data_IF_860192594699
#
_entry.id   IF_860192594699
#
_cell.length_a   1.000
_cell.length_b   1.000
_cell.length_c   1.000
_cell.angle_alpha   90.00
_cell.angle_beta   90.00
_cell.angle_gamma   90.00
#
_symmetry.space_group_name_H-M   'P 1'
#
loop_
_entity.id
_entity.type
_entity.pdbx_description
1 polymer ?
#
# COMPACT_ATOMS: atom_id res chain seq x y z
N UNK A 1 -4.24 -26.79 12.03
CA UNK A 1 -3.16 -26.29 12.94
C UNK A 1 -2.02 -26.23 12.26
N UNK A 2 -1.14 -24.89 12.80
CA UNK A 2 -0.29 -24.12 11.92
C UNK A 2 0.97 -24.92 11.60
N UNK A 3 2.08 -24.76 10.16
CA UNK A 3 3.01 -25.36 10.11
C UNK A 3 4.05 -25.17 11.10
N UNK A 4 5.28 -25.97 11.92
CA UNK A 4 5.74 -26.05 12.33
C UNK A 4 7.41 -26.32 11.66
N UNK A 5 8.19 -25.82 11.58
CA UNK A 5 8.93 -26.16 10.84
C UNK A 5 10.44 -25.87 11.90
N UNK A 6 11.64 -26.03 11.43
CA UNK A 6 12.74 -25.81 11.94
C UNK A 6 13.59 -25.79 10.78
N UNK A 7 14.97 -24.55 10.86
CA UNK A 7 16.46 -24.70 10.52
C UNK A 7 16.59 -26.22 9.98
N UNK A 8 16.83 -26.50 11.26
CA UNK A 8 18.04 -27.87 11.14
C UNK A 8 16.97 -29.36 10.79
N UNK A 9 15.61 -29.30 10.43
CA UNK A 9 15.47 -30.31 9.85
C UNK A 9 15.73 -30.67 8.00
N UNK A 10 16.18 -31.74 7.82
CA UNK A 10 16.63 -32.04 6.68
C UNK A 10 15.90 -31.85 4.94
N UNK A 11 14.25 -31.82 5.90
CA UNK A 11 13.16 -31.28 4.86
C UNK A 11 12.88 -30.23 4.84
N UNK A 12 14.03 -28.92 5.69
CA UNK A 12 13.84 -27.55 5.98
C UNK A 12 12.97 -26.81 4.72
N UNK A 13 13.68 -26.75 3.76
CA UNK A 13 14.34 -26.33 2.42
C UNK A 13 13.02 -26.08 1.94
N UNK A 14 12.42 -27.39 1.57
CA UNK A 14 11.28 -28.11 0.70
C UNK A 14 9.84 -27.63 1.54
N UNK A 15 9.79 -27.50 2.47
CA UNK A 15 8.83 -27.30 3.14
C UNK A 15 8.55 -25.61 3.59
N UNK A 16 9.87 -25.01 3.33
CA UNK A 16 9.84 -23.58 3.53
C UNK A 16 9.28 -23.02 1.76
N UNK A 17 9.87 -23.68 1.27
CA UNK A 17 9.58 -23.36 -0.29
C UNK A 17 8.12 -23.41 -0.42
N UNK A 18 7.59 -24.50 -0.10
CA UNK A 18 6.19 -24.82 0.05
C UNK A 18 5.50 -23.33 0.63
N UNK A 19 5.96 -23.06 1.86
CA UNK A 19 5.06 -22.36 2.25
C UNK A 19 5.60 -20.46 1.66
N UNK A 20 6.45 -20.66 1.12
CA UNK A 20 6.75 -19.43 0.41
C UNK A 20 6.10 -19.04 -0.76
N UNK A 21 5.16 -20.29 -1.34
CA UNK A 21 5.10 -20.52 -2.99
C UNK A 21 3.26 -20.39 -2.32
N UNK A 22 3.27 -20.77 -1.30
CA UNK A 22 1.50 -20.50 -1.43
C UNK A 22 0.41 -20.12 -1.72
N UNK A 23 0.12 -20.42 -2.90
CA UNK A 23 -0.99 -19.12 -3.32
C UNK A 23 -1.89 -19.09 -2.38
N UNK A 24 -2.30 -17.41 -2.15
CA UNK A 24 -3.01 -17.06 -1.55
C UNK A 24 -4.52 -16.32 -2.31
N UNK A 25 -3.81 -16.05 -3.59
CA UNK A 25 -4.95 -15.18 -4.26
C UNK A 25 -5.69 -15.72 -5.07
N UNK A 26 -7.00 -15.37 -5.62
CA UNK A 26 -7.68 -15.88 -6.36
C UNK A 26 -7.61 -16.18 -7.85
N UNK A 27 -8.07 -16.88 -8.49
CA UNK A 27 -7.36 -17.15 -10.16
C UNK A 27 -8.11 -16.58 -11.03
N UNK A 28 -7.16 -16.71 -12.15
CA UNK A 28 -7.40 -16.25 -13.55
C UNK A 28 -8.66 -15.91 -14.10
N UNK A 29 -10.06 -16.27 -13.40
CA UNK A 29 -12.00 -15.90 -13.54
C UNK A 29 -11.58 -14.63 -13.69
N UNK A 30 -11.31 -14.06 -12.46
CA UNK A 30 -11.52 -13.06 -12.29
C UNK A 30 -10.92 -11.43 -13.30
N UNK A 31 -9.99 -11.88 -14.22
CA UNK A 31 -9.22 -10.89 -14.90
C UNK A 31 -10.32 -11.03 -15.96
N UNK A 32 -11.06 -11.75 -16.89
CA UNK A 32 -12.12 -11.09 -17.75
C UNK A 32 -13.51 -10.46 -17.17
N UNK A 33 -13.67 -11.09 -16.27
CA UNK A 33 -14.83 -10.16 -16.21
C UNK A 33 -14.16 -8.77 -15.63
N UNK A 34 -13.42 -8.75 -15.28
CA UNK A 34 -12.92 -7.18 -14.86
C UNK A 34 -12.79 -6.57 -15.80
N UNK A 35 -12.24 -7.00 -17.11
CA UNK A 35 -12.22 -6.63 -18.70
C UNK A 35 -12.94 -5.86 -19.19
N UNK A 36 -14.13 -6.85 -18.87
CA UNK A 36 -15.51 -6.42 -19.42
C UNK A 36 -16.62 -5.18 -18.56
N UNK A 37 -16.55 -5.11 -17.50
CA UNK A 37 -16.91 -3.85 -16.21
C UNK A 37 -15.45 -2.81 -16.58
N UNK A 38 -14.41 -2.67 -16.99
CA UNK A 38 -14.07 -1.93 -17.70
C UNK A 38 -14.32 -1.20 -18.55
N UNK A 39 -14.40 -2.05 -19.55
CA UNK A 39 -14.65 -2.13 -20.82
C UNK A 39 -16.43 -1.21 -21.45
N UNK A 40 -17.81 -1.44 -20.17
CA UNK A 40 -18.55 -1.16 -19.78
C UNK A 40 -18.87 0.74 -19.55
N UNK A 41 -17.85 0.45 -18.13
CA UNK A 41 -17.51 1.91 -17.81
C UNK A 41 -16.93 2.73 -18.96
N UNK A 42 -15.92 2.50 -19.59
CA UNK A 42 -15.21 3.50 -20.93
C UNK A 42 -16.13 3.73 -22.05
N UNK A 43 -17.50 2.68 -21.95
CA UNK A 43 -17.78 3.52 -23.34
C UNK A 43 -19.36 3.70 -22.73
N UNK A 44 -19.82 3.67 -21.50
CA UNK A 44 -21.27 4.07 -21.54
C UNK A 44 -21.39 5.17 -19.78
N UNK A 45 -19.79 5.26 -19.31
CA UNK A 45 -19.34 6.69 -18.19
C UNK A 45 -20.84 6.21 -17.20
N UNK A 46 -21.59 7.19 -17.00
CA UNK A 46 -22.39 7.16 -15.49
C UNK A 46 -23.48 6.04 -15.58
N UNK A 47 -23.83 5.79 -16.84
CA UNK A 47 -24.99 4.57 -17.17
C UNK A 47 -24.31 3.26 -16.78
N UNK A 48 -22.97 3.07 -16.87
CA UNK A 48 -22.54 1.72 -16.14
C UNK A 48 -22.64 1.45 -15.07
N UNK A 49 -21.96 2.88 -14.29
CA UNK A 49 -21.46 2.99 -13.30
C UNK A 49 -22.92 2.47 -12.13
N UNK A 50 -24.00 2.93 -12.23
CA UNK A 50 -25.73 2.96 -11.93
C UNK A 50 -25.61 1.63 -11.78
N UNK A 51 -25.95 0.73 -12.78
CA UNK A 51 -25.82 -0.53 -13.58
C UNK A 51 -25.06 -1.55 -12.82
N UNK A 52 -24.14 -1.33 -12.75
CA UNK A 52 -23.19 -1.70 -12.09
C UNK A 52 -22.97 -1.76 -10.54
N UNK A 53 -24.11 -0.56 -10.34
CA UNK A 53 -23.94 -0.69 -8.68
C UNK A 53 -25.44 -0.94 -7.81
N UNK A 54 -26.31 -0.93 -9.21
CA UNK A 54 -27.74 -1.86 -8.66
C UNK A 54 -27.18 -3.39 -8.66
N UNK A 55 -26.26 -3.97 -9.50
CA UNK A 55 -26.11 -4.75 -9.56
C UNK A 55 -25.37 -5.77 -8.61
N UNK A 56 -24.20 -4.98 -8.22
CA UNK A 56 -23.33 -5.69 -7.04
C UNK A 56 -23.38 -4.83 -5.56
N UNK A 57 -23.66 -3.83 -5.53
CA UNK A 57 -24.28 -3.38 -4.57
C UNK A 57 -25.84 -3.40 -3.68
N UNK A 58 -26.27 -3.56 -4.35
CA UNK A 58 -27.86 -3.77 -4.77
C UNK A 58 -28.67 -1.94 -3.91
N UNK A 59 -27.56 -0.92 -4.80
CA UNK A 59 -27.86 0.17 -4.27
C UNK A 59 -28.49 0.83 -5.78
N UNK A 60 -29.38 1.45 -5.69
CA UNK A 60 -30.10 2.14 -7.07
C UNK A 60 -29.71 3.52 -7.19
N UNK A 61 -28.92 4.37 -7.64
CA UNK A 61 -29.12 5.85 -8.00
C UNK A 61 -29.12 6.02 -9.12
N UNK A 62 -29.07 7.45 -9.06
CA UNK A 62 -29.21 8.74 -10.15
C UNK A 62 -27.78 8.72 -10.58
N UNK A 63 -27.87 9.81 -11.76
CA UNK A 63 -26.17 10.51 -11.21
C UNK A 63 -25.95 11.28 -10.46
N UNK A 64 -27.08 12.35 -10.13
CA UNK A 64 -26.33 12.98 -8.98
C UNK A 64 -26.33 12.37 -7.53
N UNK A 65 -26.67 10.97 -7.56
CA UNK A 65 -26.88 10.55 -6.46
C UNK A 65 -25.27 9.51 -5.93
N UNK A 66 -24.40 9.43 -7.69
CA UNK A 66 -23.35 8.81 -7.58
C UNK A 66 -22.40 9.62 -6.38
N UNK A 67 -22.05 10.79 -6.28
CA UNK A 67 -21.38 11.68 -5.11
C UNK A 67 -22.06 11.76 -3.87
N UNK A 68 -21.40 11.43 -2.73
CA UNK A 68 -21.67 12.53 -1.34
C UNK A 68 -22.68 13.44 -1.73
N UNK A 69 -23.35 14.35 -1.41
CA UNK A 69 -23.82 16.19 -1.09
C UNK A 69 -22.45 16.16 0.38
N UNK A 70 -22.59 17.33 0.58
CA UNK A 70 -21.35 18.14 1.80
C UNK A 70 -22.43 18.11 2.73
N UNK A 71 -23.82 18.26 3.01
CA UNK A 71 -24.56 17.92 3.75
C UNK A 71 -24.61 16.34 4.96
N UNK A 72 -24.72 15.26 3.60
CA UNK A 72 -24.58 14.07 4.34
C UNK A 72 -22.95 13.62 4.58
N UNK A 73 -21.57 15.09 4.34
CA UNK A 73 -20.94 14.50 5.16
C UNK A 73 -20.71 15.09 6.29
N UNK A 74 -21.74 16.57 6.38
CA UNK A 74 -21.67 17.20 7.84
C UNK A 74 -22.06 16.44 8.51
N UNK A 75 -23.20 15.49 8.52
CA UNK A 75 -23.96 14.90 9.49
C UNK A 75 -23.72 13.75 9.68
N UNK A 76 -22.64 12.72 9.00
CA UNK A 76 -21.50 11.61 9.41
C UNK A 76 -20.83 12.10 10.12
N UNK A 77 -20.19 13.34 9.93
CA UNK A 77 -18.94 14.12 11.13
C UNK A 77 -20.01 14.45 12.53
N UNK A 78 -21.03 14.35 12.58
CA UNK A 78 -21.63 14.89 13.43
C UNK A 78 -22.47 13.47 14.80
N UNK A 79 -22.49 12.55 13.52
CA UNK A 79 -23.15 11.42 13.94
C UNK A 79 -21.74 10.81 14.71
N UNK A 80 -20.59 10.81 14.02
CA UNK A 80 -19.48 10.07 14.95
C UNK A 80 -19.23 10.90 16.65
N UNK A 81 -19.03 9.70 17.01
CA UNK A 81 -18.65 9.93 18.59
C UNK A 81 -17.51 10.86 18.41
N UNK A 82 -17.51 11.72 19.86
CA UNK A 82 -16.60 12.45 19.67
C UNK A 82 -14.84 11.95 20.12
N UNK A 83 -15.02 11.04 21.02
CA UNK A 83 -13.81 10.55 21.46
C UNK A 83 -13.34 9.84 19.96
N UNK A 84 -13.94 9.48 19.09
CA UNK A 84 -13.18 8.58 17.76
C UNK A 84 -13.21 9.80 16.67
N UNK A 85 -13.66 10.98 16.72
CA UNK A 85 -13.69 12.27 16.28
C UNK A 85 -11.72 12.75 16.34
N UNK A 86 -11.33 12.88 17.88
CA UNK A 86 -10.17 13.29 18.54
C UNK A 86 -9.02 11.95 18.11
N UNK A 87 -9.56 11.30 18.16
CA UNK A 87 -8.39 9.54 17.96
C UNK A 87 -8.01 10.30 16.50
N UNK A 88 -9.15 10.14 15.24
CA UNK A 88 -8.96 10.68 14.02
C UNK A 88 -8.08 11.60 13.61
N UNK A 89 -8.23 12.81 14.18
CA UNK A 89 -7.61 13.82 13.89
C UNK A 89 -6.05 13.82 14.54
N UNK A 90 -6.06 12.79 15.76
CA UNK A 90 -4.70 12.87 15.81
C UNK A 90 -3.87 11.65 15.48
N UNK A 91 -4.76 10.59 15.01
CA UNK A 91 -3.85 9.93 13.92
C UNK A 91 -3.77 10.99 12.70
N UNK A 92 -4.46 11.88 12.00
CA UNK A 92 -4.11 12.45 10.86
C UNK A 92 -3.04 13.04 11.07
N UNK A 93 -3.09 13.80 12.29
CA UNK A 93 -1.64 14.79 12.80
C UNK A 93 -0.50 13.95 12.44
N UNK A 94 -0.37 12.61 13.17
CA UNK A 94 0.92 11.98 13.40
C UNK A 94 1.15 11.78 12.15
N UNK A 95 0.45 11.00 11.48
CA UNK A 95 0.64 10.59 9.80
C UNK A 95 1.24 12.06 8.96
N UNK A 96 1.08 12.80 9.07
CA UNK A 96 0.88 13.83 8.23
C UNK A 96 2.21 14.25 9.03
N UNK A 97 2.15 14.40 10.03
CA UNK A 97 4.13 14.91 10.57
C UNK A 97 5.22 13.60 10.25
N UNK A 98 4.97 12.71 10.02
CA UNK A 98 5.91 11.97 9.59
C UNK A 98 6.14 11.80 7.80
N UNK A 99 4.91 12.05 7.09
CA UNK A 99 4.96 12.18 5.80
C UNK A 99 5.66 13.45 5.21
N UNK A 100 5.76 14.42 5.93
CA UNK A 100 6.10 15.81 5.70
C UNK A 100 7.47 15.79 5.96
N UNK A 101 8.42 14.96 6.38
CA UNK A 101 10.11 14.62 7.01
C UNK A 101 10.40 13.88 5.53
N UNK A 102 9.56 13.03 4.46
CA UNK A 102 9.66 12.92 3.32
C UNK A 102 9.93 13.58 2.09
N UNK A 103 9.32 14.53 1.97
CA UNK A 103 9.28 15.88 0.63
C UNK A 103 10.82 16.06 0.40
N UNK A 104 10.74 15.73 -1.23
CA UNK A 104 12.47 15.69 -1.71
C UNK A 104 12.15 17.51 -1.71
N UNK A 105 14.05 18.23 -1.82
CA UNK A 105 14.21 19.20 -1.99
C UNK A 105 14.63 19.18 -3.51
N UNK A 106 13.86 20.57 -4.23
CA UNK A 106 14.65 20.80 -5.79
C UNK A 106 16.06 21.18 -5.73
N UNK A 107 16.74 20.99 -6.60
CA UNK A 107 18.16 21.08 -6.69
C UNK A 107 18.52 21.92 -8.07
N UNK A 108 19.54 22.12 -7.90
CA UNK A 108 20.55 23.24 -9.20
C UNK A 108 21.59 22.94 -8.62
N UNK A 109 22.61 22.59 -9.50
CA UNK A 109 24.17 22.79 -9.51
C UNK A 109 24.44 22.77 -11.14
N UNK A 110 26.04 23.67 -10.74
CA UNK A 110 27.20 23.51 -11.71
C UNK A 110 27.80 22.10 -12.06
N UNK A 111 27.89 21.32 -12.88
CA UNK A 111 29.30 20.51 -13.07
C UNK A 111 31.01 21.17 -13.19
N UNK A 112 31.41 20.33 -13.26
CA UNK A 112 32.90 20.42 -13.78
C UNK A 112 33.26 21.92 -15.09
N UNK A 113 32.49 21.06 -15.84
CA UNK A 113 31.87 21.65 -17.48
C UNK A 113 31.38 22.65 -17.55
N UNK A 114 30.81 23.22 -16.44
CA UNK A 114 29.12 24.57 -16.59
C UNK A 114 28.04 24.12 -16.86
N UNK A 115 27.77 22.60 -17.07
CA UNK A 115 26.53 22.09 -17.55
C UNK A 115 25.48 22.58 -15.99
N UNK A 116 24.92 23.34 -16.04
CA UNK A 116 23.76 22.93 -15.35
C UNK A 116 22.99 21.72 -15.19
N UNK A 117 22.61 21.08 -14.46
CA UNK A 117 21.79 19.61 -13.78
C UNK A 117 21.02 20.18 -12.71
N UNK A 118 20.36 19.46 -12.69
CA UNK A 118 19.48 19.29 -11.43
C UNK A 118 17.91 18.94 -11.51
N UNK A 119 17.07 18.95 -10.60
CA UNK A 119 15.93 18.36 -10.54
C UNK A 119 14.51 19.33 -9.88
N UNK A 120 13.46 19.42 -10.40
CA UNK A 120 12.44 20.08 -9.96
C UNK A 120 11.52 18.82 -9.49
N UNK A 121 10.94 18.50 -8.14
CA UNK A 121 9.83 17.76 -8.05
C UNK A 121 8.27 18.53 -8.03
N UNK A 122 7.48 17.86 -8.45
CA UNK A 122 6.14 18.36 -8.62
C UNK A 122 5.01 17.19 -8.19
N UNK A 123 4.06 17.53 -7.23
CA UNK A 123 3.07 16.89 -7.32
C UNK A 123 2.16 16.10 -8.64
N UNK A 124 1.36 15.11 -8.33
CA UNK A 124 0.63 14.63 -9.25
C UNK A 124 -0.56 15.43 -9.23
N UNK A 125 -1.55 15.82 -10.14
CA UNK A 125 -2.09 17.02 -9.91
C UNK A 125 -4.04 16.02 -9.27
N UNK A 126 -4.15 15.15 -9.93
CA UNK A 126 -5.37 14.14 -8.88
C UNK A 126 -5.35 13.09 -8.57
N UNK A 127 -5.26 12.51 -7.73
CA UNK A 127 -5.75 11.10 -6.65
C UNK A 127 -6.82 10.66 -6.94
N UNK A 128 -6.97 9.04 -6.95
CA UNK A 128 -8.15 8.18 -6.49
C UNK A 128 -8.04 7.71 -5.32
N UNK A 129 -8.67 7.47 -4.45
CA UNK A 129 -8.10 6.92 -2.71
C UNK A 129 -9.26 5.91 -3.44
N UNK A 130 -9.01 4.28 -3.06
CA UNK A 130 -10.42 3.04 -3.03
C UNK A 130 -10.20 2.95 -1.46
N UNK A 131 -11.05 3.12 -1.00
CA UNK A 131 -11.56 2.51 0.59
C UNK A 131 -12.54 1.14 0.03
N UNK A 132 -11.91 -0.11 1.39
CA UNK A 132 -12.62 -0.53 0.88
C UNK A 132 -14.19 -0.45 2.08
N UNK A 133 -15.19 -0.99 1.79
CA UNK A 133 -16.62 -1.34 2.18
C UNK A 133 -16.75 -2.78 2.32
N UNK A 134 -18.00 -2.55 2.89
CA UNK A 134 -18.52 -4.00 3.34
C UNK A 134 -18.61 -4.27 5.00
N UNK A 135 -18.54 -5.63 5.06
CA UNK A 135 -18.24 -6.14 6.55
C UNK A 135 -17.16 -5.12 7.53
N UNK A 136 -16.45 -4.73 7.45
CA UNK A 136 -15.56 -3.46 7.72
C UNK A 136 -15.29 -2.41 6.86
N UNK A 137 -15.16 -1.33 8.20
CA UNK A 137 -14.93 0.16 7.41
C UNK A 137 -13.88 0.01 8.01
N UNK A 138 -12.60 1.02 7.03
CA UNK A 138 -11.32 1.51 7.07
C UNK A 138 -11.25 2.70 7.28
N UNK A 139 -11.60 3.79 8.72
CA UNK A 139 -11.42 5.08 8.29
C UNK A 139 -9.56 5.46 8.58
N UNK A 140 -9.67 4.51 8.49
CA UNK A 140 -7.32 4.47 9.37
C UNK A 140 -7.11 4.36 7.54
N UNK A 141 -7.71 4.14 6.63
CA UNK A 141 -6.99 3.76 5.11
C UNK A 141 -7.62 5.02 4.27
N UNK A 142 -8.44 5.74 4.68
CA UNK A 142 -9.15 7.22 4.39
C UNK A 142 -7.93 8.10 4.61
N UNK A 143 -7.55 7.93 6.26
CA UNK A 143 -6.11 8.47 6.60
C UNK A 143 -4.98 8.47 6.36
N UNK A 144 -4.23 7.29 5.81
CA UNK A 144 -3.07 7.02 5.39
C UNK A 144 -3.02 6.79 3.78
N UNK A 145 -4.10 7.05 3.22
CA UNK A 145 -4.28 7.41 1.24
C UNK A 145 -3.87 9.07 1.25
N UNK A 146 -4.98 9.45 1.98
CA UNK A 146 -4.94 10.71 2.06
C UNK A 146 -3.73 11.66 2.44
N UNK A 147 -3.43 11.55 3.95
CA UNK A 147 -2.29 12.17 4.22
C UNK A 147 -1.05 12.37 3.58
N UNK A 148 -0.57 11.45 2.65
CA UNK A 148 0.79 11.57 2.07
C UNK A 148 1.05 12.19 0.83
N UNK A 149 -0.54 11.64 0.03
CA UNK A 149 -1.34 12.70 -1.11
C UNK A 149 -1.37 14.02 -0.80
N UNK A 150 -1.70 14.56 0.15
CA UNK A 150 -2.12 16.48 0.82
C UNK A 150 -0.68 16.71 0.88
N UNK A 151 -0.09 15.94 1.97
CA UNK A 151 1.57 16.46 2.02
C UNK A 151 2.80 16.62 0.93
N UNK A 152 2.32 15.63 -0.53
CA UNK A 152 3.36 15.81 -1.64
C UNK A 152 2.21 17.01 -1.98
N UNK A 153 1.24 17.59 -1.79
CA UNK A 153 0.84 19.10 -2.59
C UNK A 153 -0.46 18.11 -3.71
N UNK A 154 -0.99 17.55 -3.77
CA UNK A 154 -2.02 16.95 -4.30
C UNK A 154 -3.21 18.04 -4.76
N UNK A 155 -3.45 18.53 -5.15
CA UNK A 155 -4.86 19.28 -5.38
C UNK A 155 -5.65 18.89 -5.10
N UNK A 156 -5.90 17.86 -5.88
CA UNK A 156 -7.37 16.77 -5.88
C UNK A 156 -7.52 15.53 -5.49
N UNK A 157 -8.17 14.90 -4.48
CA UNK A 157 -8.46 13.94 -3.88
C UNK A 157 -9.43 13.15 -4.12
N UNK A 158 -9.81 12.44 -4.91
CA UNK A 158 -11.39 11.81 -5.21
C UNK A 158 -11.60 10.28 -4.01
N UNK A 159 -12.48 10.25 -3.62
CA UNK A 159 -12.98 9.07 -2.75
C UNK A 159 -13.57 7.96 -3.63
N UNK A 160 -13.76 6.85 -3.99
CA UNK A 160 -14.62 5.94 -3.92
C UNK A 160 -14.84 5.12 -2.92
N UNK A 161 -15.77 4.69 -2.04
CA UNK A 161 -16.21 3.90 -1.34
C UNK A 161 -17.35 3.29 -1.51
N UNK A 162 -17.46 1.72 -1.43
CA UNK A 162 -18.76 1.09 -1.84
C UNK A 162 -20.08 1.40 -0.53
N UNK A 163 -21.05 1.19 -1.26
CA UNK A 163 -22.15 1.56 0.06
C UNK A 163 -23.34 0.43 -0.49
N UNK A 164 -22.93 -1.08 0.14
CA UNK A 164 -24.05 -2.07 0.29
C UNK A 164 -25.15 -1.49 0.46
N UNK A 165 -26.41 -2.19 -0.02
CA UNK A 165 -28.00 -1.41 0.50
C UNK A 165 -27.92 0.31 1.10
N UNK A 166 -27.05 1.12 0.41
CA UNK A 166 -27.12 2.42 0.62
C UNK A 166 -26.21 2.98 2.11
N UNK A 167 -25.79 1.40 2.63
CA UNK A 167 -25.00 1.85 4.24
C UNK A 167 -23.55 2.33 3.90
N UNK A 168 -23.01 3.22 4.60
CA UNK A 168 -22.02 3.79 4.90
C UNK A 168 -21.64 3.88 6.46
N UNK A 169 -20.26 3.25 6.63
CA UNK A 169 -20.15 3.75 8.06
C UNK A 169 -19.97 5.49 7.99
N UNK A 170 -20.75 6.29 9.17
CA UNK A 170 -20.10 7.16 9.51
C UNK A 170 -19.06 7.72 9.60
N UNK A 171 -17.90 7.23 10.54
CA UNK A 171 -16.58 7.48 10.50
C UNK A 171 -16.05 7.43 9.16
N UNK A 172 -16.39 6.42 8.52
CA UNK A 172 -15.20 6.68 7.26
C UNK A 172 -15.49 7.91 6.49
N UNK A 173 -16.89 8.81 6.25
CA UNK A 173 -16.89 10.35 5.95
C UNK A 173 -16.51 11.31 7.07
N UNK A 174 -16.34 11.00 8.11
CA UNK A 174 -15.82 11.64 8.87
C UNK A 174 -14.02 11.93 9.07
N UNK A 175 -13.89 10.79 8.92
CA UNK A 175 -12.87 10.64 8.19
C UNK A 175 -11.82 11.05 7.03
N UNK A 176 -13.11 11.25 6.05
CA UNK A 176 -12.50 11.74 4.81
C UNK A 176 -12.69 13.56 4.38
N UNK A 177 -13.82 13.81 5.70
CA UNK A 177 -14.28 15.27 6.09
C UNK A 177 -12.47 15.72 6.87
N UNK A 178 -12.04 15.23 7.93
CA UNK A 178 -10.50 15.28 8.64
C UNK A 178 -9.36 15.42 7.73
N UNK A 179 -9.39 14.43 6.67
CA UNK A 179 -8.21 14.40 5.63
C UNK A 179 -8.06 15.38 4.75
N UNK A 180 -9.76 16.01 4.35
CA UNK A 180 -10.04 16.99 3.64
C UNK A 180 -9.65 16.41 1.76
N UNK A 181 -10.46 15.70 1.80
CA UNK A 181 -10.51 14.84 0.68
C UNK A 181 -11.91 15.58 0.15
N UNK A 182 -11.63 15.84 -1.36
CA UNK A 182 -12.71 16.56 -2.11
C UNK A 182 -14.19 16.60 -2.77
N UNK A 183 -13.73 15.06 -3.02
CA UNK A 183 -14.91 14.32 -3.82
C UNK A 183 -15.02 13.06 -3.29
N UNK A 184 -16.17 12.29 -2.72
CA UNK A 184 -16.43 11.16 -2.37
C UNK A 184 -17.96 10.54 -3.18
N UNK A 185 -17.59 9.27 -4.06
CA UNK A 185 -18.85 8.58 -4.26
C UNK A 185 -18.90 7.39 -3.88
N UNK A 186 -20.14 6.91 -3.92
CA UNK A 186 -20.76 5.80 -3.74
C UNK A 186 -20.78 4.73 -4.20
N UNK A 187 -19.80 4.41 -5.03
CA UNK A 187 -19.02 3.37 -6.02
C UNK A 187 -18.12 2.28 -5.67
N UNK A 188 -18.04 0.87 -5.42
CA UNK A 188 -17.33 0.05 -5.16
C UNK A 188 -16.68 -1.27 -6.50
N UNK A 189 -15.39 -2.11 -5.84
CA UNK A 189 -15.28 -2.41 -7.36
C UNK A 189 -14.57 -2.04 -8.20
N UNK A 190 -14.59 -3.09 -9.20
CA UNK A 190 -13.96 -2.64 -10.58
C UNK A 190 -14.47 -1.44 -11.45
N UNK A 191 -15.73 -1.19 -11.19
CA UNK A 191 -15.97 -0.16 -11.58
C UNK A 191 -15.45 0.93 -11.35
N UNK A 192 -15.67 1.07 -9.94
CA UNK A 192 -14.91 2.73 -9.35
C UNK A 192 -13.53 2.60 -9.99
N UNK A 193 -12.84 1.64 -9.86
CA UNK A 193 -11.28 1.77 -10.56
C UNK A 193 -11.46 2.43 -12.01
N UNK A 194 -12.31 1.74 -12.87
CA UNK A 194 -12.60 2.47 -14.10
C UNK A 194 -13.02 3.78 -14.35
N UNK A 195 -13.80 4.01 -13.78
CA UNK A 195 -14.11 5.71 -13.41
C UNK A 195 -13.34 6.55 -13.08
N UNK A 196 -12.07 5.84 -12.00
CA UNK A 196 -11.37 6.87 -11.62
C UNK A 196 -10.25 6.66 -13.00
N UNK A 197 -10.34 5.77 -13.59
CA UNK A 197 -9.18 5.56 -14.85
C UNK A 197 -9.50 6.23 -16.22
N UNK A 198 -10.51 6.45 -16.14
CA UNK A 198 -11.48 6.50 -17.96
C UNK A 198 -12.10 8.22 -17.64
N UNK A 199 -12.25 8.32 -16.36
CA UNK A 199 -13.38 9.57 -16.28
C UNK A 199 -15.18 9.21 -16.60
N UNK A 200 -15.90 9.78 -16.56
CA UNK A 200 -17.23 9.70 -16.52
C UNK A 200 -18.00 11.34 -16.76
N UNK A 201 -19.13 10.95 -16.86
CA UNK A 201 -20.10 12.59 -16.66
C UNK A 201 -19.76 12.83 -15.80
N UNK A 202 -19.73 12.40 -14.63
CA UNK A 202 -19.93 13.21 -13.28
C UNK A 202 -18.45 13.03 -12.39
N UNK A 203 -17.83 11.92 -13.02
CA UNK A 203 -16.30 11.61 -12.32
C UNK A 203 -15.19 12.12 -13.38
N UNK A 204 -14.67 13.17 -12.83
CA UNK A 204 -13.23 13.48 -13.52
C UNK A 204 -12.14 11.87 -13.01
N UNK A 205 -11.36 12.20 -14.09
CA UNK A 205 -10.32 10.87 -14.31
C UNK A 205 -9.22 11.34 -13.55
N UNK A 206 -8.02 10.42 -12.92
CA UNK A 206 -7.15 10.70 -11.79
C UNK A 206 -5.78 10.63 -12.58
N UNK A 207 -4.72 11.10 -12.14
CA UNK A 207 -3.38 10.69 -12.80
C UNK A 207 -3.29 9.69 -11.86
N UNK A 208 -3.49 9.07 -10.82
CA UNK A 208 -3.09 8.16 -9.51
C UNK A 208 -4.08 7.38 -9.11
N UNK A 209 -4.13 6.25 -8.83
CA UNK A 209 -5.21 5.50 -7.70
C UNK A 209 -4.31 4.60 -6.71
N UNK A 210 -4.92 4.69 -5.60
CA UNK A 210 -4.41 4.36 -4.88
C UNK A 210 -5.11 3.61 -3.92
N UNK A 211 -5.01 2.81 -2.44
CA UNK A 211 -5.45 1.95 -1.84
C UNK A 211 -5.94 0.32 -1.93
N UNK A 212 -6.03 -0.57 -1.09
CA UNK A 212 -5.95 -2.03 -1.02
C UNK A 212 -7.82 -2.39 -1.62
N UNK A 213 -8.06 -2.97 -2.08
CA UNK A 213 -8.93 -3.49 -2.36
C UNK A 213 -9.12 -5.21 -2.82
N UNK A 214 -10.61 -5.89 -2.81
CA UNK A 214 -10.57 -7.20 -3.28
C UNK A 214 -9.49 -7.36 -4.07
N UNK A 215 -10.21 -9.09 -4.73
CA UNK A 215 -9.42 -9.21 -5.89
C UNK A 215 -9.85 -8.59 -7.24
N UNK A 216 -10.97 -8.43 -7.20
CA UNK A 216 -11.35 -7.39 -8.66
C UNK A 216 -11.44 -6.31 -8.71
N UNK A 217 -11.03 -5.20 -7.53
CA UNK A 217 -10.14 -4.09 -7.64
C UNK A 217 -8.55 -4.14 -7.70
N UNK A 218 -7.66 -5.25 -7.78
CA UNK A 218 -6.58 -5.65 -7.89
C UNK A 218 -6.27 -5.71 -9.20
N UNK A 219 -7.48 -7.09 -9.53
CA UNK A 219 -7.44 -6.62 -11.19
C UNK A 219 -7.44 -5.65 -11.40
N UNK A 220 -8.39 -4.84 -11.32
CA UNK A 220 -8.61 -3.69 -11.79
C UNK A 220 -7.34 -2.72 -12.19
N UNK A 221 -7.10 -2.82 -11.45
CA UNK A 221 -5.61 -1.88 -11.18
C UNK A 221 -4.87 -2.20 -11.78
N UNK A 222 -4.54 -3.85 -11.97
CA UNK A 222 -3.35 -3.97 -12.64
C UNK A 222 -3.96 -3.75 -14.16
N UNK A 223 -4.83 -3.86 -14.71
CA UNK A 223 -5.51 -3.52 -16.10
C UNK A 223 -5.76 -1.83 -16.33
N UNK A 224 -5.90 -1.20 -15.77
CA UNK A 224 -5.64 0.23 -16.27
C UNK A 224 -3.97 0.86 -15.85
N UNK A 225 -3.23 0.15 -15.47
CA UNK A 225 -1.77 0.54 -15.21
C UNK A 225 -1.41 0.58 -16.87
N UNK A 226 -1.03 1.85 -16.64
CA UNK A 226 -0.12 2.55 -18.12
C UNK A 226 -1.34 3.62 -18.51
N UNK A 227 -2.40 4.01 -18.25
CA UNK A 227 -3.34 4.75 -18.34
C UNK A 227 -4.04 5.50 -17.56
N UNK A 228 -3.28 5.10 -16.31
CA UNK A 228 -3.12 6.18 -14.94
C UNK A 228 -2.27 4.73 -13.92
N UNK A 229 -1.90 5.91 -13.20
CA UNK A 229 -0.43 4.78 -12.26
C UNK A 229 -1.47 4.43 -11.28
N UNK A 230 -0.31 3.58 -10.46
CA UNK A 230 -1.00 2.78 -9.00
C UNK A 230 0.16 2.93 -8.42
N UNK A 231 -0.71 2.74 -6.92
CA UNK A 231 0.06 2.29 -5.78
C UNK A 231 1.05 1.02 -6.30
N UNK A 232 -0.15 -0.21 -5.38
CA UNK A 232 0.70 -1.47 -6.06
C UNK A 232 -0.53 -2.42 -6.34
N UNK A 233 -0.50 -3.51 -6.33
CA UNK A 233 -1.28 -4.80 -6.42
C UNK A 233 -1.21 -5.20 -4.72
N UNK A 234 -2.27 -5.17 -3.81
CA UNK A 234 -2.43 -5.84 -2.71
C UNK A 234 -2.50 -7.32 -2.72
N UNK A 235 -1.60 -8.27 -1.91
CA UNK A 235 -2.45 -9.14 -1.68
C UNK A 235 -2.75 -9.36 -0.20
N UNK A 236 -3.31 -10.80 0.26
CA UNK A 236 -3.67 -10.65 1.73
C UNK A 236 -2.17 -10.54 2.71
N UNK A 237 -2.90 -9.72 3.71
CA UNK A 237 -1.82 -9.69 4.47
C UNK A 237 -0.86 -10.45 5.69
N UNK A 238 0.07 -9.58 5.88
CA UNK A 238 1.28 -10.52 6.49
C UNK A 238 2.24 -10.09 7.35
N UNK A 239 1.85 -10.53 9.13
CA UNK A 239 2.91 -10.59 9.78
C UNK A 239 4.10 -11.80 10.28
N UNK A 240 5.14 -11.31 10.20
CA UNK A 240 6.65 -11.74 10.59
C UNK A 240 6.50 -11.19 12.12
N UNK A 241 7.08 -12.40 13.15
CA UNK A 241 7.71 -12.03 14.11
C UNK A 241 8.65 -12.66 14.81
N UNK A 242 9.71 -11.68 14.68
CA UNK A 242 10.91 -12.68 15.38
C UNK A 242 11.44 -11.88 17.03
N UNK A 243 11.52 -13.19 17.23
CA UNK A 243 11.09 -13.40 18.88
C UNK A 243 12.63 -14.42 19.62
N UNK A 244 12.95 -13.87 21.21
CA UNK A 244 13.95 -14.91 21.58
C UNK A 244 13.03 -14.78 23.09
N UNK A 245 13.65 -15.63 24.00
CA UNK A 245 13.33 -16.10 25.27
C UNK A 245 12.99 -14.58 26.14
N UNK A 246 13.33 -13.42 25.57
CA UNK A 246 12.76 -12.07 25.89
C UNK A 246 11.52 -11.69 26.11
N UNK A 247 11.07 -13.07 25.12
CA UNK A 247 9.63 -12.06 24.72
C UNK A 247 8.58 -12.85 25.20
N UNK A 248 7.26 -11.76 25.78
CA UNK A 248 6.22 -12.55 26.34
C UNK A 248 5.58 -13.20 25.42
N UNK A 249 5.19 -14.31 25.80
CA UNK A 249 4.01 -15.23 24.78
C UNK A 249 2.59 -14.80 24.13
N UNK A 250 2.00 -14.57 25.48
CA UNK A 250 0.61 -13.75 25.15
C UNK A 250 0.84 -12.41 24.47
N UNK A 251 2.02 -11.85 24.54
CA UNK A 251 2.02 -10.42 23.29
C UNK A 251 2.14 -10.93 21.90
N UNK A 252 3.06 -12.05 22.08
CA UNK A 252 3.06 -12.40 20.53
C UNK A 252 1.98 -12.93 20.00
N UNK A 253 1.51 -14.09 20.69
CA UNK A 253 -0.21 -14.97 20.36
C UNK A 253 -1.00 -13.68 19.92
N UNK A 254 -1.17 -12.54 20.32
CA UNK A 254 -1.99 -11.24 20.09
C UNK A 254 -1.71 -10.84 18.77
N UNK A 255 -0.38 -10.46 18.29
CA UNK A 255 -0.06 -9.80 17.51
C UNK A 255 -0.82 -10.80 16.21
N UNK A 256 0.15 -12.25 16.31
CA UNK A 256 -0.03 -13.35 15.08
C UNK A 256 -1.53 -13.23 15.21
N UNK A 257 -2.59 -12.76 15.91
CA UNK A 257 -4.45 -13.07 15.81
C UNK A 257 -4.52 -11.74 15.16
N UNK A 258 -4.08 -10.69 15.63
CA UNK A 258 -4.21 -9.07 15.25
C UNK A 258 -4.09 -9.38 13.19
N UNK A 259 -3.43 -10.09 13.19
CA UNK A 259 -2.95 -10.09 11.33
C UNK A 259 -3.98 -11.24 11.08
N UNK A 260 -4.11 -12.59 11.86
CA UNK A 260 -5.04 -13.51 11.56
C UNK A 260 -6.30 -12.94 11.02
N UNK A 261 -7.50 -12.12 11.43
CA UNK A 261 -8.34 -12.02 11.93
C UNK A 261 -9.10 -10.73 11.27
N UNK A 262 -8.23 -10.54 10.25
CA UNK A 262 -8.17 -9.68 8.62
C UNK A 262 -8.71 -10.25 7.58
N UNK A 263 -8.48 -11.64 7.22
CA UNK A 263 -8.85 -12.62 6.54
C UNK A 263 -8.44 -13.61 6.44
N UNK A 264 -9.40 -14.67 6.14
CA UNK A 264 -8.89 -16.11 6.04
C UNK A 264 -7.40 -16.69 5.47
N UNK A 265 -7.39 -15.70 4.33
CA UNK A 265 -5.96 -15.79 3.64
C UNK A 265 -4.82 -14.78 3.98
N UNK A 266 -5.07 -14.23 5.32
CA UNK A 266 -3.75 -13.70 5.69
C UNK A 266 -3.21 -14.62 6.90
N UNK A 267 -1.78 -14.05 6.59
CA UNK A 267 -0.71 -15.43 6.97
C UNK A 267 0.09 -14.44 7.99
N UNK A 268 0.14 -15.42 9.19
CA UNK A 268 1.15 -14.86 10.97
C UNK A 268 2.17 -16.07 10.77
N UNK A 269 3.55 -15.21 11.05
CA UNK A 269 4.63 -16.02 11.45
C UNK A 269 5.45 -15.74 12.48
N UNK A 270 5.34 -16.69 12.99
CA UNK A 270 6.68 -16.23 14.03
C UNK A 270 7.70 -17.44 13.96
N UNK A 271 9.10 -16.49 13.89
CA UNK A 271 11.04 -16.85 14.27
C UNK A 271 11.04 -17.12 14.94
N UNK A 272 11.88 -17.79 15.87
CA UNK A 272 12.05 -17.68 17.14
C UNK A 272 13.24 -18.72 17.38
N UNK A 273 14.02 -18.89 18.03
CA UNK A 273 15.67 -19.60 18.00
C UNK A 273 15.34 -19.91 19.50
N UNK A 274 13.75 -20.22 20.46
CA UNK A 274 13.26 -20.59 21.28
C UNK A 274 12.66 -21.75 21.14
N UNK A 275 12.47 -22.87 21.64
CA UNK A 275 11.39 -23.90 21.56
C UNK A 275 10.59 -23.91 22.16
N UNK A 276 10.78 -23.30 23.68
CA UNK A 276 9.62 -23.20 24.62
C UNK A 276 9.00 -21.78 24.27
N UNK A 277 9.41 -20.97 23.28
CA UNK A 277 8.62 -19.90 23.50
C UNK A 277 7.71 -20.26 22.15
N UNK A 278 8.52 -21.26 21.33
CA UNK A 278 7.46 -21.48 20.36
C UNK A 278 6.15 -22.54 20.86
N UNK A 279 6.42 -23.01 21.95
CA UNK A 279 5.40 -23.84 22.21
C UNK A 279 4.61 -23.10 23.23
N UNK A 280 5.01 -22.07 23.63
CA UNK A 280 3.89 -21.09 24.96
C UNK A 280 3.26 -20.51 23.94
N UNK A 281 3.62 -20.13 22.94
CA UNK A 281 2.78 -18.71 21.88
C UNK A 281 1.62 -19.50 20.98
N UNK A 282 1.78 -21.40 20.83
CA UNK A 282 1.04 -21.95 19.90
C UNK A 282 0.07 -22.29 21.43
N UNK A 283 0.19 -22.30 22.60
CA UNK A 283 -0.82 -22.31 23.68
C UNK A 283 -1.57 -20.99 23.92
N UNK A 284 -0.64 -19.84 23.80
CA UNK A 284 -1.63 -18.91 23.72
C UNK A 284 -2.35 -18.11 22.66
N UNK A 285 -2.11 -18.88 21.52
CA UNK A 285 -2.63 -18.70 20.31
C UNK A 285 -3.92 -19.17 20.55
N UNK A 286 -4.07 -20.90 20.83
CA UNK A 286 -5.08 -21.53 20.77
C UNK A 286 -6.26 -21.12 22.18
N UNK A 287 -5.28 -20.45 23.04
CA UNK A 287 -6.62 -20.05 24.21
C UNK A 287 -6.99 -18.47 23.73
N UNK A 288 -6.39 -17.34 23.15
CA UNK A 288 -6.72 -16.53 22.82
C UNK A 288 -7.64 -16.25 21.49
N UNK A 289 -7.71 -17.77 20.72
CA UNK A 289 -8.83 -17.31 19.20
C UNK A 289 -9.86 -17.89 19.93
N UNK A 290 -10.18 -18.61 21.09
CA UNK A 290 -11.41 -19.07 21.62
C UNK A 290 -12.30 -17.35 22.01
N UNK A 291 -11.58 -16.68 22.30
CA UNK A 291 -12.05 -15.55 23.21
C UNK A 291 -12.45 -14.70 22.08
N UNK A 292 -11.60 -14.49 20.95
CA UNK A 292 -12.05 -13.72 19.81
C UNK A 292 -12.96 -13.49 19.26
N UNK A 293 -14.00 -12.73 18.88
CA UNK A 293 -15.26 -12.58 18.16
C UNK A 293 -15.05 -12.64 17.07
N UNK A 294 -14.30 -12.62 15.80
CA UNK A 294 -13.74 -13.11 14.66
C UNK A 294 -12.95 -14.20 14.73
N UNK A 295 -12.87 -15.11 15.31
CA UNK A 295 -12.59 -16.41 15.61
C UNK A 295 -12.83 -16.88 14.22
N UNK A 296 -13.68 -17.05 13.36
CA UNK A 296 -14.29 -17.73 12.27
C UNK A 296 -13.12 -17.13 11.05
N UNK A 297 -12.75 -16.11 11.09
CA UNK A 297 -11.85 -15.46 10.59
C UNK A 297 -10.45 -15.98 10.77
N UNK A 298 -10.04 -15.85 11.64
CA UNK A 298 -8.53 -15.72 12.30
C UNK A 298 -8.14 -17.61 12.26
N UNK A 299 -9.21 -18.25 13.01
CA UNK A 299 -8.89 -19.92 13.21
C UNK A 299 -8.45 -20.47 11.85
N UNK A 300 -9.12 -20.26 10.53
CA UNK A 300 -8.49 -20.65 9.65
C UNK A 300 -7.26 -20.37 8.87
N UNK A 301 -6.86 -19.09 9.11
CA UNK A 301 -5.82 -18.00 8.72
C UNK A 301 -5.16 -18.72 9.46
N UNK A 302 -4.72 -18.61 10.76
CA UNK A 302 -3.83 -19.08 11.59
C UNK A 302 -3.51 -20.91 10.87
N UNK A 303 -4.49 -21.86 11.22
CA UNK A 303 -4.72 -22.72 10.64
C UNK A 303 -4.37 -23.67 9.29
N UNK A 304 -4.36 -22.75 8.14
CA UNK A 304 -3.89 -23.23 7.13
C UNK A 304 -2.72 -22.14 6.58
N UNK A 305 -2.10 -20.87 7.10
CA UNK A 305 -1.22 -20.36 6.63
C UNK A 305 -0.38 -19.74 7.88
N UNK A 306 -0.82 -20.07 9.29
CA UNK A 306 0.27 -20.30 9.95
C UNK A 306 1.37 -21.14 10.30
N UNK A 307 2.23 -20.14 10.84
CA UNK A 307 3.82 -21.07 10.39
C UNK A 307 4.39 -20.47 11.78
N UNK A 308 5.36 -21.55 12.74
CA UNK A 308 6.47 -21.04 13.63
C UNK A 308 7.67 -22.27 13.09
N UNK A 309 8.58 -21.22 12.95
CA UNK A 309 9.95 -21.49 12.59
C UNK A 309 11.10 -21.31 13.46
N UNK A 310 11.38 -22.38 14.18
CA UNK A 310 12.74 -22.52 15.17
C UNK A 310 13.64 -22.65 14.04
N UNK A 311 15.11 -22.01 14.67
CA UNK A 311 15.90 -21.42 14.07
C UNK A 311 17.36 -21.53 14.91
N UNK A 312 18.34 -21.74 14.33
CA UNK A 312 20.00 -22.02 15.38
C UNK A 312 20.18 -20.40 16.30
N UNK A 313 20.04 -19.24 15.72
CA UNK A 313 20.17 -17.81 16.03
C UNK A 313 19.62 -16.97 15.32
N UNK A 314 19.53 -15.53 15.76
CA UNK A 314 19.20 -14.64 15.03
C UNK A 314 19.56 -14.19 13.67
N UNK A 315 20.62 -14.75 13.20
CA UNK A 315 21.28 -14.82 12.51
C UNK A 315 20.56 -15.00 11.15
N UNK A 316 20.02 -16.36 10.99
CA UNK A 316 19.08 -17.13 10.57
C UNK A 316 17.97 -16.57 10.21
N UNK A 317 17.14 -16.23 11.60
CA UNK A 317 16.14 -15.59 12.02
C UNK A 317 15.71 -14.30 11.03
N UNK A 318 16.81 -13.32 10.78
CA UNK A 318 17.01 -12.65 9.68
C UNK A 318 17.09 -13.02 8.07
N UNK A 319 18.06 -14.09 8.33
CA UNK A 319 17.88 -14.69 6.54
C UNK A 319 16.65 -15.30 6.40
N UNK A 320 15.62 -15.80 7.24
CA UNK A 320 14.44 -16.28 6.59
C UNK A 320 13.19 -15.02 6.61
N UNK A 321 13.73 -14.12 7.26
CA UNK A 321 12.72 -12.38 7.52
C UNK A 321 13.29 -11.91 6.14
N UNK A 322 14.19 -11.87 5.80
CA UNK A 322 14.65 -11.20 4.37
C UNK A 322 14.36 -12.09 3.18
N UNK A 323 14.27 -13.50 3.09
CA UNK A 323 13.95 -14.30 2.21
C UNK A 323 12.12 -14.70 1.74
N UNK A 324 11.65 -14.24 3.25
CA UNK A 324 9.71 -14.21 3.18
C UNK A 324 9.58 -12.44 3.14
N UNK A 325 10.32 -11.76 3.46
CA UNK A 325 9.83 -10.16 2.59
C UNK A 325 8.58 -9.67 3.36
N UNK A 326 8.22 -9.79 4.40
CA UNK A 326 6.97 -9.66 4.82
C UNK A 326 6.51 -8.34 5.19
N UNK A 327 5.04 -8.07 5.00
CA UNK A 327 4.16 -6.73 4.92
C UNK A 327 4.98 -6.11 6.33
N UNK A 328 4.59 -6.77 7.48
CA UNK A 328 5.05 -5.98 8.59
C UNK A 328 6.08 -7.17 9.39
N UNK A 329 6.91 -6.65 9.68
CA UNK A 329 8.01 -7.18 10.07
C UNK A 329 8.51 -7.03 11.65
N UNK A 330 8.33 -7.69 12.98
CA UNK A 330 8.00 -7.41 14.45
C UNK A 330 9.40 -8.02 14.91
N UNK A 331 10.18 -7.15 15.58
CA UNK A 331 11.46 -7.30 16.53
C UNK A 331 10.97 -7.27 17.62
N UNK A 332 10.01 -8.42 17.80
CA UNK A 332 9.95 -8.90 19.53
C UNK A 332 10.96 -9.48 20.74
N UNK A 333 12.33 -8.15 20.37
CA UNK A 333 13.42 -8.48 20.61
C UNK A 333 13.93 -7.30 21.80
N UNK A 334 15.07 -7.51 22.81
CA UNK A 334 15.65 -6.23 23.51
C UNK A 334 16.42 -6.05 22.60
N UNK A 335 16.93 -4.71 22.81
CA UNK A 335 17.49 -3.66 22.00
C UNK A 335 17.48 -4.07 20.18
N UNK A 336 15.94 -3.94 19.95
CA UNK A 336 15.98 -4.12 18.34
C UNK A 336 16.49 -3.75 17.72
N UNK A 337 16.87 -2.20 18.07
CA UNK A 337 17.58 -1.34 17.11
C UNK A 337 18.72 -1.78 16.44
N UNK A 338 19.58 -2.14 17.52
CA UNK A 338 20.71 -2.87 16.75
C UNK A 338 20.83 -3.86 15.50
N UNK A 339 19.72 -4.42 15.17
CA UNK A 339 19.43 -5.08 14.33
C UNK A 339 18.62 -4.59 13.11
N UNK A 340 18.31 -3.70 13.01
CA UNK A 340 17.68 -2.70 11.99
C UNK A 340 18.44 -3.22 10.26
N UNK A 341 19.41 -2.73 10.31
CA UNK A 341 21.04 -3.02 9.42
C UNK A 341 20.79 -4.86 8.80
N UNK A 342 20.20 -5.60 9.29
CA UNK A 342 20.20 -7.06 9.39
C UNK A 342 18.23 -7.50 8.36
N UNK A 343 18.28 -5.98 8.57
CA UNK A 343 16.61 -5.84 7.27
C UNK A 343 16.80 -5.37 6.19
N UNK A 344 16.52 -6.40 5.52
CA UNK A 344 16.99 -5.84 3.88
C UNK A 344 15.20 -5.86 2.83
N UNK A 345 14.20 -6.21 3.37
CA UNK A 345 13.15 -6.72 3.01
C UNK A 345 12.20 -6.69 3.72
N UNK A 346 11.40 -5.40 3.90
CA UNK A 346 10.17 -5.47 4.85
C UNK A 346 9.38 -4.54 4.51
N UNK A 347 7.84 -4.33 4.53
CA UNK A 347 7.23 -3.24 4.61
C UNK A 347 7.49 -2.11 5.63
N UNK A 348 7.41 -2.93 6.80
CA UNK A 348 7.57 -2.15 8.11
C UNK A 348 8.47 -2.56 8.96
N UNK A 349 9.07 -2.26 9.75
CA UNK A 349 9.42 -3.21 10.85
C UNK A 349 9.00 -2.27 12.23
N UNK A 350 8.84 -2.96 13.14
CA UNK A 350 8.12 -2.85 14.46
C UNK A 350 9.48 -3.51 15.44
N UNK A 351 9.58 -1.96 16.49
CA UNK A 351 11.60 -2.34 17.34
C UNK A 351 10.55 -2.54 18.45
N UNK A 352 11.12 -3.63 19.22
CA UNK A 352 10.39 -4.24 20.33
C UNK A 352 9.43 -4.42 21.27
N UNK A 353 9.27 -5.31 22.26
CA UNK A 353 8.09 -5.65 22.99
C UNK A 353 6.97 -4.86 22.99
N UNK A 354 7.02 -3.42 22.67
CA UNK A 354 6.29 -2.79 23.16
C UNK A 354 5.52 -1.97 22.07
N UNK A 355 6.28 -2.69 20.57
CA UNK A 355 5.63 -1.80 19.60
C UNK A 355 4.91 -3.17 18.33
N UNK A 356 3.29 -3.36 18.68
CA UNK A 356 2.55 -4.21 17.63
C UNK A 356 1.90 -3.53 17.01
N UNK A 357 2.02 -4.32 15.39
CA UNK A 357 1.83 -3.60 14.74
C UNK A 357 0.69 -2.86 14.57
N UNK A 358 -0.37 -3.12 14.90
CA UNK A 358 -1.65 -2.50 15.39
C UNK A 358 -1.66 -0.72 16.09
N UNK A 359 -0.40 -0.28 16.20
CA UNK A 359 0.20 1.05 16.39
C UNK A 359 0.50 1.28 15.10
N UNK A 360 1.18 0.62 14.45
CA UNK A 360 1.31 1.38 13.15
C UNK A 360 0.44 1.34 12.29
N UNK A 361 -0.88 0.45 12.62
CA UNK A 361 -2.32 0.18 11.54
C UNK A 361 -2.85 1.56 12.16
N UNK A 362 -3.30 2.35 13.13
CA UNK A 362 -3.95 3.33 13.59
C UNK A 362 -3.41 4.55 13.68
N UNK A 363 -1.78 4.35 14.34
CA UNK A 363 -1.71 5.60 15.18
C UNK A 363 -0.36 5.89 15.04
N UNK A 364 0.55 4.84 15.15
CA UNK A 364 2.01 5.34 14.58
C UNK A 364 2.62 6.58 14.27
N UNK A 365 1.85 6.89 13.11
CA UNK A 365 2.63 8.15 12.01
C UNK A 365 2.90 7.26 10.62
N UNK A 366 3.17 6.11 10.65
CA UNK A 366 4.07 5.12 9.40
C UNK A 366 2.55 4.85 8.66
N UNK A 367 2.58 4.65 7.71
CA UNK A 367 1.40 4.02 6.70
C UNK A 367 1.54 2.61 6.81
N UNK A 368 0.13 2.06 6.73
CA UNK A 368 -0.35 1.17 7.02
C UNK A 368 -0.30 0.53 5.09
N UNK A 369 -0.47 0.96 4.11
CA UNK A 369 -0.81 0.93 2.65
C UNK A 369 0.29 0.06 2.46
N UNK A 370 1.36 -1.29 3.00
CA UNK A 370 2.22 -1.75 3.25
C UNK A 370 2.19 -2.84 1.75
N UNK A 371 3.66 -3.16 1.17
CA UNK A 371 3.98 -4.45 0.17
C UNK A 371 3.67 -5.55 0.48
N UNK A 372 2.72 -6.10 -0.33
CA UNK A 372 2.40 -7.60 -0.01
C UNK A 372 3.03 -8.55 -0.57
N UNK A 373 2.58 -10.26 -0.39
CA UNK A 373 2.99 -11.07 -1.29
C UNK A 373 4.50 -11.01 -1.70
N UNK A 374 5.46 -10.65 -0.94
CA UNK A 374 6.55 -10.26 -1.15
C UNK A 374 7.04 -9.39 -1.87
N UNK A 375 6.48 -8.36 -2.00
CA UNK A 375 6.60 -7.24 -3.06
C UNK A 375 7.37 -6.33 -1.97
N UNK A 376 7.40 -6.27 -0.74
CA UNK A 376 8.76 -5.65 -0.32
C UNK A 376 10.46 -5.81 -0.55
N UNK A 377 10.82 -6.42 -1.65
CA UNK A 377 11.87 -6.93 -2.25
C UNK A 377 11.92 -5.90 -2.82
N UNK A 378 10.94 -4.86 -3.52
CA UNK A 378 11.06 -3.90 -4.73
C UNK A 378 10.28 -2.96 -4.70
N UNK A 379 9.14 -2.63 -3.61
CA UNK A 379 8.19 -1.55 -3.67
C UNK A 379 8.52 -1.58 -2.30
N UNK A 380 7.93 -0.42 -1.84
CA UNK A 380 7.88 0.62 -0.83
C UNK A 380 6.91 0.56 -0.07
N UNK A 381 6.16 0.93 1.25
CA UNK A 381 5.13 1.31 1.82
C UNK A 381 4.75 2.56 1.12
N UNK A 382 3.09 2.90 1.00
CA UNK A 382 2.60 4.01 0.44
C UNK A 382 3.43 5.32 1.17
N UNK A 383 3.57 6.26 0.61
CA UNK A 383 4.65 7.27 0.54
C UNK A 383 4.63 8.85 -0.22
N UNK A 384 5.17 9.69 0.68
CA UNK A 384 4.98 11.37 -0.31
C UNK A 384 5.73 10.93 -1.78
N UNK A 385 6.96 9.89 -2.02
CA UNK A 385 6.87 9.77 -3.60
C UNK A 385 6.38 9.22 -4.74
N UNK A 386 5.55 7.99 -3.85
CA UNK A 386 4.25 7.61 -4.90
C UNK A 386 3.28 9.22 -5.57
N UNK A 387 3.61 10.50 -4.96
CA UNK A 387 2.45 11.18 -5.08
C UNK A 387 3.19 12.69 -5.84
N UNK A 388 4.44 12.62 -6.04
CA UNK A 388 5.18 13.41 -6.81
C UNK A 388 6.54 13.06 -8.11
N UNK A 389 6.18 13.89 -9.08
CA UNK A 389 7.38 13.65 -10.40
C UNK A 389 8.21 14.27 -9.93
N UNK A 390 9.48 13.47 -10.28
CA UNK A 390 11.05 14.16 -10.68
C UNK A 390 11.03 14.43 -11.83
N UNK A 391 11.39 15.71 -12.46
CA UNK A 391 11.58 16.30 -13.64
C UNK A 391 13.06 16.83 -13.97
N UNK A 392 13.55 16.59 -14.10
CA UNK A 392 15.45 16.27 -14.35
C UNK A 392 15.45 18.15 -15.52
N UNK A 393 16.51 18.52 -14.88
CA UNK A 393 16.89 20.02 -15.37
C UNK A 393 18.11 19.39 -16.21
N UNK A 394 18.56 20.11 -16.95
CA UNK A 394 19.54 20.02 -18.17
C UNK A 394 19.88 21.38 -18.49
N UNK A 395 20.96 22.07 -18.78
CA UNK A 395 21.33 23.58 -19.18
C UNK A 395 22.67 23.48 -19.36
N UNK A 396 22.89 24.21 -20.46
CA UNK A 396 24.42 24.32 -21.38
C UNK A 396 24.74 25.94 -21.78
N UNK A 397 25.68 26.45 -21.21
CA UNK A 397 26.08 27.61 -21.98
C UNK A 397 26.50 26.77 -23.01
N UNK A 398 27.35 27.93 -24.35
CA UNK A 398 27.70 28.00 -25.38
C UNK A 398 29.31 26.83 -25.22
N UNK A 399 30.10 27.36 -24.20
CA UNK A 399 31.16 26.84 -23.88
C UNK A 399 31.29 25.27 -23.37
N UNK A 400 30.17 25.17 -22.24
CA UNK A 400 29.78 23.73 -21.92
C UNK A 400 29.11 22.66 -23.02
N UNK A 401 28.71 23.15 -23.99
CA UNK A 401 27.70 22.72 -25.44
C UNK A 401 29.23 22.04 -26.01
N UNK A 402 29.88 22.90 -26.18
CA UNK A 402 31.30 22.79 -27.23
C UNK A 402 32.50 21.71 -26.96
N UNK A 403 32.09 21.93 -24.94
CA UNK A 403 33.28 20.91 -25.22
C UNK A 403 32.24 18.96 -24.56
N UNK A 404 31.38 19.34 -24.64
CA UNK A 404 30.64 18.02 -24.64
C UNK A 404 30.18 17.51 -26.10
N UNK A 405 30.24 18.33 -27.19
CA UNK A 405 29.95 18.04 -28.39
C UNK A 405 30.26 16.92 -29.22
N UNK A 406 32.12 16.69 -29.43
CA UNK A 406 32.43 15.95 -30.01
C UNK A 406 31.86 14.60 -29.67
N UNK A 407 31.73 14.11 -27.86
CA UNK A 407 31.00 12.98 -27.47
C UNK A 407 30.29 13.00 -28.29
N UNK A 408 29.15 13.36 -27.99
CA UNK A 408 27.44 13.65 -28.30
C UNK A 408 27.17 13.42 -29.77
N UNK A 409 28.28 13.78 -30.77
CA UNK A 409 27.99 13.86 -32.11
C UNK A 409 28.71 12.06 -32.11
N UNK A 410 29.58 12.00 -31.71
CA UNK A 410 30.06 10.51 -31.55
C UNK A 410 29.36 9.14 -31.85
N UNK A 411 28.34 9.80 -30.54
CA UNK A 411 27.58 8.59 -29.74
C UNK A 411 26.32 8.59 -30.73
N UNK A 412 25.93 9.74 -31.14
CA UNK A 412 24.57 10.22 -32.30
C UNK A 412 24.73 9.38 -33.44
N UNK A 413 26.34 9.49 -34.37
CA UNK A 413 26.83 8.66 -35.26
C UNK A 413 26.52 7.07 -35.45
N UNK A 414 27.26 6.46 -33.93
CA UNK A 414 27.08 5.22 -33.85
C UNK A 414 25.66 4.60 -33.22
N UNK A 415 24.95 5.01 -33.04
CA UNK A 415 23.30 4.84 -33.15
C UNK A 415 22.82 5.06 -34.05
N UNK A 416 23.05 5.69 -35.47
CA UNK A 416 23.10 5.96 -36.95
C UNK A 416 21.43 7.34 -36.44
N UNK A 417 21.86 7.92 -35.49
CA UNK A 417 20.84 9.05 -35.10
C UNK A 417 21.36 10.31 -35.73
N UNK A 418 21.27 10.55 -37.00
CA UNK A 418 21.73 11.38 -38.07
C UNK A 418 21.24 13.27 -37.21
N UNK A 419 20.30 12.98 -37.05
CA UNK A 419 19.60 14.51 -36.74
C UNK A 419 19.79 14.72 -35.24
N UNK A 420 19.94 13.75 -34.34
CA UNK A 420 20.90 14.32 -33.04
C UNK A 420 22.25 14.46 -33.11
N UNK A 421 23.18 14.17 -33.97
CA UNK A 421 24.49 14.68 -34.33
C UNK A 421 24.52 16.27 -34.87
N UNK A 422 23.33 16.68 -35.84
CA UNK A 422 23.11 17.69 -36.59
C UNK A 422 22.54 18.59 -35.70
N UNK A 423 21.57 18.24 -34.36
CA UNK A 423 21.05 19.26 -33.35
C UNK A 423 22.09 19.66 -32.87
N UNK A 424 23.11 19.02 -32.48
CA UNK A 424 24.44 19.62 -31.67
C UNK A 424 25.09 19.97 -32.49
N UNK A 425 25.62 20.23 -33.41
CA UNK A 425 26.78 20.49 -34.36
C UNK A 425 26.39 22.01 -34.98
N UNK A 426 25.26 22.00 -35.30
CA UNK A 426 24.87 23.63 -35.78
C UNK A 426 24.50 24.67 -34.91
N UNK A 427 24.40 24.10 -34.06
CA UNK A 427 24.55 25.11 -32.48
C UNK A 427 26.12 25.61 -31.85
N UNK A 428 26.86 25.33 -33.07
CA UNK A 428 28.11 25.23 -32.91
C UNK A 428 28.94 25.77 -34.34
N UNK A 429 27.73 26.06 -35.22
CA UNK A 429 28.27 26.26 -36.45
C UNK A 429 28.97 25.02 -36.99
N UNK A 430 29.21 24.10 -37.26
CA UNK A 430 30.00 22.98 -37.74
C UNK A 430 28.77 21.90 -38.53
#
# INVERSE_FOLDING_TARGET
>A
MPQRLRTFDADFENKFDLLLNAKRESSVEVSDAVAEILHQVQQRGDDALIELTEKFDELKLSSEGLAFDQDEIDQAYLDTPDDLIDALKHAYKRITAYHERQLPKDELFEDEQGVTLGSKWNAVDAVGIYVPGGLASYPSSVLMNTAPARVAGVERVAMMVPTPGGKVNPTVLAAAKIAGVDEIYRIGGAQAIGALAFGTETIAPVNKIVGPGNAFVAAAKRQVFGKVGIDMIAGPSEVLVIADDSANPAWIAADLLAQAEHDTAAQSILVTTSSKLADDVMAEVERQLELLPKKHLAGPSWADFGAVIEVNDLDEAFDIANRMAPEHLELSLDNAEQYIDKVRHAGAIFLGHHTPEAIGDYIGGTNHVLPTARSARYASGLNVHDFIKRISILGCTPSSLSALAPDAIALAEAEDLQAHGRSVSIRLNL
#
